data_IF_092184505948
#
_entry.id   IF_092184505948
#
_cell.length_a   1.000
_cell.length_b   1.000
_cell.length_c   1.000
_cell.angle_alpha   90.00
_cell.angle_beta   90.00
_cell.angle_gamma   90.00
#
_symmetry.space_group_name_H-M   'P 1'
#
loop_
_entity.id
_entity.type
_entity.pdbx_description
1 polymer ?
#
# COMPACT_ATOMS: atom_id res chain seq x y z
N UNK A 1 29.46 3.78 -10.35
CA UNK A 1 27.77 4.13 -10.12
C UNK A 1 27.44 3.49 -9.05
N UNK A 2 26.79 4.05 -8.65
CA UNK A 2 25.29 3.18 -7.15
C UNK A 2 24.64 3.20 -8.36
N UNK A 3 23.92 2.17 -8.47
CA UNK A 3 22.54 1.39 -8.79
C UNK A 3 21.50 1.94 -8.26
N UNK A 4 21.31 3.36 -8.93
CA UNK A 4 19.76 4.63 -8.71
C UNK A 4 18.73 3.40 -8.91
N UNK A 5 18.40 1.98 -9.75
CA UNK A 5 17.44 1.68 -9.58
C UNK A 5 17.14 0.38 -8.95
N UNK A 6 18.37 -0.13 -8.28
CA UNK A 6 18.32 -0.64 -6.92
C UNK A 6 18.09 -0.11 -5.61
N UNK A 7 18.25 0.82 -5.73
CA UNK A 7 18.33 1.87 -4.66
C UNK A 7 17.42 2.47 -4.50
N UNK A 8 16.29 2.97 -5.66
CA UNK A 8 15.06 3.03 -5.45
C UNK A 8 13.92 1.87 -5.85
N UNK A 9 14.32 0.69 -5.52
CA UNK A 9 13.64 -0.97 -5.26
C UNK A 9 13.70 -1.06 -4.03
N UNK A 10 15.05 -1.02 -3.14
CA UNK A 10 15.12 -1.23 -2.04
C UNK A 10 14.33 0.06 -1.00
N UNK A 11 14.20 0.84 -1.31
CA UNK A 11 13.31 1.91 -0.74
C UNK A 11 11.83 1.71 -0.75
N UNK A 12 11.16 1.21 -1.99
CA UNK A 12 10.29 0.84 -2.56
C UNK A 12 9.47 -0.31 -1.72
N UNK A 13 10.31 -1.23 -1.61
CA UNK A 13 9.76 -2.78 -0.53
C UNK A 13 10.08 -2.26 1.05
N UNK A 14 10.78 -1.60 1.10
CA UNK A 14 10.65 -0.63 2.87
C UNK A 14 9.32 -0.16 3.02
N UNK A 15 9.05 0.74 2.33
CA UNK A 15 8.01 1.56 2.29
C UNK A 15 7.27 0.45 2.66
N UNK A 16 6.65 0.00 1.72
CA UNK A 16 5.77 -1.49 1.61
C UNK A 16 5.46 -2.01 2.67
N UNK A 17 6.51 -2.35 2.98
CA UNK A 17 6.69 -3.19 4.33
C UNK A 17 5.85 -2.61 5.82
N UNK A 18 6.31 -0.91 5.78
CA UNK A 18 5.67 0.07 7.08
C UNK A 18 4.89 0.01 6.20
N UNK A 19 3.92 0.39 5.32
CA UNK A 19 2.36 0.54 5.26
C UNK A 19 1.97 -0.84 5.37
N UNK A 20 2.02 -1.64 5.79
CA UNK A 20 1.21 -3.08 5.58
C UNK A 20 1.38 -3.25 7.04
N UNK A 21 2.68 -2.57 7.44
CA UNK A 21 2.28 -2.94 9.27
C UNK A 21 1.36 -1.88 9.75
N UNK A 22 1.40 -0.79 9.59
CA UNK A 22 0.59 0.42 9.69
C UNK A 22 -0.90 0.07 9.52
N UNK A 23 -1.52 -0.32 8.41
CA UNK A 23 -2.52 -1.25 8.42
C UNK A 23 -2.84 -1.89 9.51
N UNK A 24 -2.01 -3.04 9.31
CA UNK A 24 -2.39 -3.99 10.78
C UNK A 24 -2.99 -3.52 11.94
N UNK A 25 -1.86 -2.20 12.21
CA UNK A 25 -2.05 -1.73 13.22
C UNK A 25 -3.18 -0.58 13.02
N UNK A 26 -3.49 -0.22 12.42
CA UNK A 26 -4.70 0.49 11.74
C UNK A 26 -5.85 -0.39 12.14
N UNK A 27 -6.03 -1.82 11.93
CA UNK A 27 -7.52 -2.39 11.63
C UNK A 27 -7.45 -3.07 13.43
N UNK A 28 -6.31 -3.48 14.32
CA UNK A 28 -6.16 -3.55 15.90
C UNK A 28 -6.80 -1.82 16.33
N UNK A 29 -6.71 -0.72 15.80
CA UNK A 29 -7.35 0.03 16.71
C UNK A 29 -8.09 0.19 16.66
N UNK A 30 -8.95 -0.08 15.45
CA UNK A 30 -10.17 -0.22 15.16
C UNK A 30 -10.71 -1.17 15.77
N UNK A 31 -10.52 -2.00 16.14
CA UNK A 31 -11.19 -3.49 16.57
C UNK A 31 -11.20 -2.89 18.44
N UNK A 32 -10.31 -2.02 18.46
CA UNK A 32 -10.24 -1.56 19.90
C UNK A 32 -10.97 -0.32 20.58
N UNK A 33 -11.67 0.32 19.00
CA UNK A 33 -12.30 1.46 19.68
C UNK A 33 -11.52 2.95 19.53
N UNK A 34 -9.78 2.76 19.30
CA UNK A 34 -9.09 3.55 19.98
C UNK A 34 -8.86 4.55 19.11
N UNK A 35 -10.01 5.76 18.68
CA UNK A 35 -9.64 6.80 17.69
C UNK A 35 -8.52 7.12 17.35
N UNK A 36 -7.77 7.63 18.88
CA UNK A 36 -6.66 8.31 19.14
C UNK A 36 -5.19 7.83 18.22
N UNK A 37 -5.29 6.70 18.80
CA UNK A 37 -4.46 6.07 17.53
C UNK A 37 -4.87 5.94 16.09
N UNK A 38 -6.22 5.19 15.73
CA UNK A 38 -6.52 5.59 14.39
C UNK A 38 -6.00 6.62 13.52
N UNK A 39 -6.14 8.09 14.16
CA UNK A 39 -5.54 9.02 13.67
C UNK A 39 -4.66 9.48 13.31
N UNK A 40 -3.14 8.93 14.36
CA UNK A 40 -2.52 8.71 14.74
C UNK A 40 -1.27 7.99 13.53
N UNK A 41 -2.15 6.86 13.03
CA UNK A 41 -1.72 5.90 12.06
C UNK A 41 -2.21 6.47 10.62
N UNK A 42 -3.17 6.69 10.60
CA UNK A 42 -4.03 7.37 9.55
C UNK A 42 -2.90 8.33 8.66
N UNK A 43 -2.52 9.17 9.59
CA UNK A 43 -1.83 10.83 9.38
C UNK A 43 -0.39 10.09 8.53
N UNK A 44 0.13 9.06 9.10
CA UNK A 44 1.48 7.93 8.93
C UNK A 44 1.59 7.03 7.85
N UNK A 45 -0.22 6.43 7.28
CA UNK A 45 -0.12 6.08 6.19
C UNK A 45 -0.11 7.12 5.59
N UNK A 46 -0.48 8.16 4.82
CA UNK A 46 -0.55 9.34 4.26
C UNK A 46 0.44 9.78 3.66
N UNK A 47 1.19 9.86 5.12
CA UNK A 47 2.65 10.28 4.64
C UNK A 47 3.56 9.41 4.08
N UNK A 48 3.60 8.32 4.20
CA UNK A 48 4.35 7.13 3.69
C UNK A 48 3.47 7.12 1.79
N UNK A 49 2.53 6.73 1.82
CA UNK A 49 2.08 7.34 0.58
C UNK A 49 1.97 8.09 -0.43
N UNK A 50 2.43 9.31 0.36
CA UNK A 50 2.88 10.58 -0.86
C UNK A 50 4.63 10.35 -0.52
N UNK A 51 5.49 9.58 0.16
CA UNK A 51 6.73 9.41 -0.10
C UNK A 51 6.87 8.16 -1.16
N UNK A 52 5.95 7.32 -1.08
CA UNK A 52 6.04 5.91 -2.30
C UNK A 52 5.88 6.70 -3.51
N UNK A 53 4.40 7.28 -3.74
CA UNK A 53 4.73 8.04 -5.09
C UNK A 53 5.69 9.06 -5.42
N UNK A 54 6.24 10.14 -4.46
CA UNK A 54 7.46 10.36 -5.40
C UNK A 54 8.77 9.75 -5.48
N UNK A 55 8.45 8.51 -5.43
CA UNK A 55 9.65 7.44 -5.45
C UNK A 55 9.49 6.72 -6.63
N UNK A 56 8.23 6.70 -7.09
CA UNK A 56 7.88 5.43 -7.79
C UNK A 56 6.58 6.40 -7.86
N UNK A 57 6.58 7.09 -9.12
CA UNK A 57 4.87 7.77 -9.59
C UNK A 57 4.09 6.92 -10.10
N UNK A 58 4.50 5.82 -10.77
CA UNK A 58 4.06 4.57 -11.62
C UNK A 58 2.95 3.82 -10.75
N UNK A 59 2.98 3.89 -9.11
CA UNK A 59 2.19 3.58 -8.01
C UNK A 59 0.80 4.77 -7.66
N UNK A 60 -0.02 4.45 -8.61
CA UNK A 60 -1.41 5.49 -8.88
C UNK A 60 -2.14 4.67 -7.16
N UNK A 61 -1.85 5.45 -6.21
CA UNK A 61 -2.49 4.36 -5.15
C UNK A 61 -4.57 4.41 -5.94
N UNK A 62 -4.43 3.29 -5.64
CA UNK A 62 -5.93 2.77 -6.06
C UNK A 62 -7.17 3.58 -5.16
N UNK A 63 -7.59 4.25 -5.91
CA UNK A 63 -9.00 5.28 -5.15
C UNK A 63 -9.97 4.12 -4.62
N UNK A 64 -9.90 4.36 -3.02
CA UNK A 64 -11.13 3.74 -2.15
C UNK A 64 -12.11 3.26 -2.38
N UNK A 65 -12.43 4.21 -3.58
CA UNK A 65 -13.83 4.12 -3.80
C UNK A 65 -14.27 3.36 -5.32
N UNK A 66 -13.21 2.86 -5.77
CA UNK A 66 -13.26 1.61 -6.54
C UNK A 66 -14.33 0.92 -6.31
N UNK A 67 -15.27 0.91 -6.53
CA UNK A 67 -16.56 -0.22 -6.65
C UNK A 67 -15.84 -1.65 -7.27
N UNK A 68 -15.59 -2.86 -6.61
CA UNK A 68 -14.97 -4.19 -7.35
C UNK A 68 -15.79 -4.46 -8.68
N UNK A 69 -15.18 -4.28 -9.44
CA UNK A 69 -15.30 -5.00 -10.90
C UNK A 69 -14.97 -6.22 -10.68
N UNK A 70 -16.14 -7.39 -10.74
CA UNK A 70 -16.12 -8.80 -10.70
C UNK A 70 -15.89 -8.71 -12.33
N UNK A 71 -14.63 -8.61 -12.17
CA UNK A 71 -13.79 -9.45 -13.75
C UNK A 71 -13.31 -10.20 -13.16
N UNK A 72 -14.43 -11.38 -13.49
CA UNK A 72 -14.23 -13.04 -13.69
C UNK A 72 -13.16 -12.93 -14.36
N UNK A 73 -12.15 -13.86 -13.21
CA UNK A 73 -10.69 -14.04 -14.36
C UNK A 73 -11.33 -14.81 -15.07
N UNK A 74 -10.87 -15.24 -16.95
CA UNK A 74 -11.24 -15.82 -17.73
C UNK A 74 -10.09 -17.39 -17.01
N UNK A 75 -10.96 -18.32 -16.14
CA UNK A 75 -10.20 -19.43 -15.98
C UNK A 75 -9.03 -19.66 -17.63
N UNK A 76 -7.94 -19.84 -17.35
CA UNK A 76 -6.99 -20.36 -18.27
C UNK A 76 -7.50 -21.74 -19.17
N UNK A 77 -8.06 -21.50 -20.43
CA UNK A 77 -8.50 -22.50 -21.31
C UNK A 77 -7.77 -23.77 -21.35
N UNK A 78 -7.90 -24.46 -20.60
CA UNK A 78 -7.27 -26.18 -21.47
C UNK A 78 -5.68 -26.34 -22.00
N UNK A 79 -5.00 -25.71 -20.99
CA UNK A 79 -3.41 -26.61 -21.65
C UNK A 79 -4.17 -28.44 -22.40
N UNK A 80 -3.66 -28.09 -23.65
CA UNK A 80 -3.59 -29.60 -24.30
C UNK A 80 -2.49 -29.78 -24.71
#
# INVERSE_FOLDING_TARGET
MRDVFAQRDKERRSIRKELNSLYRRFMEAHSANDLKLMISLDQRIRALKGTLLRIDPVEEPESCNRIPKNEQRSRLGNVI
#
